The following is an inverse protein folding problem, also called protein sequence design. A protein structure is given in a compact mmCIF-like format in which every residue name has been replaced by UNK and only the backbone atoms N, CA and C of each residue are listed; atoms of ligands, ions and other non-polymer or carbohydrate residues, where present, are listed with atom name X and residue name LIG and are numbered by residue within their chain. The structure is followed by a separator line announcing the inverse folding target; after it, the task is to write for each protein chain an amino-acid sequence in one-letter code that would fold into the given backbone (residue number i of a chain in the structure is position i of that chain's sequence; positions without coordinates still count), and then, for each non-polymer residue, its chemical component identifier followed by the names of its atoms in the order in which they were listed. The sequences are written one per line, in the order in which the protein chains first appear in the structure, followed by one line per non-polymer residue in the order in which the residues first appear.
data_IF_965741274947
#
_entry.id   IF_965741274947
#
_cell.length_a   1.000
_cell.length_b   1.000
_cell.length_c   1.000
_cell.angle_alpha   90.00
_cell.angle_beta   90.00
_cell.angle_gamma   90.00
#
_symmetry.space_group_name_H-M   'P 1'
#
loop_
_entity.id
_entity.type
_entity.pdbx_description
1 polymer ?
#
# COMPACT_ATOMS: atom_id res chain seq x y z
N UNK A 1 -25.17 -5.43 -25.00
CA UNK A 1 -24.24 -4.16 -24.61
C UNK A 1 -24.27 -4.18 -22.93
N UNK A 2 -25.02 -4.80 -21.91
CA UNK A 2 -24.86 -4.29 -20.64
C UNK A 2 -23.26 -5.55 -20.16
N UNK A 3 -23.33 -6.51 -20.69
CA UNK A 3 -22.30 -7.38 -20.06
C UNK A 3 -20.42 -6.63 -19.94
N UNK A 4 -20.43 -5.92 -21.08
CA UNK A 4 -19.47 -5.39 -21.20
C UNK A 4 -19.22 -4.08 -20.09
N UNK A 5 -20.26 -3.42 -19.73
CA UNK A 5 -20.38 -1.95 -18.44
C UNK A 5 -20.52 -3.05 -16.94
N UNK A 6 -20.88 -4.27 -17.07
CA UNK A 6 -20.83 -4.91 -15.45
C UNK A 6 -18.93 -5.36 -15.33
N UNK A 7 -18.86 -5.52 -16.38
CA UNK A 7 -17.09 -6.15 -16.76
C UNK A 7 -16.29 -4.69 -16.27
N UNK A 8 -16.64 -3.64 -16.91
CA UNK A 8 -15.92 -2.41 -16.68
C UNK A 8 -16.52 -1.60 -15.03
N UNK A 9 -17.28 -2.22 -14.68
CA UNK A 9 -17.81 -1.72 -13.33
C UNK A 9 -17.44 -3.06 -11.88
N UNK A 10 -16.59 -3.84 -12.29
CA UNK A 10 -16.12 -4.95 -11.91
C UNK A 10 -14.32 -4.57 -11.67
N UNK A 11 -13.68 -4.08 -12.67
CA UNK A 11 -12.45 -3.79 -12.68
C UNK A 11 -12.53 -2.37 -11.87
N UNK A 12 -13.23 -1.53 -12.03
CA UNK A 12 -13.38 0.13 -11.47
C UNK A 12 -12.91 -0.62 -10.06
N UNK A 13 -13.95 -1.33 -9.34
CA UNK A 13 -14.02 -1.61 -7.74
C UNK A 13 -12.97 -1.95 -7.43
N UNK A 14 -12.42 -2.98 -8.33
CA UNK A 14 -11.02 -3.90 -7.83
C UNK A 14 -10.09 -2.93 -8.00
N UNK A 15 -9.83 -1.81 -8.99
CA UNK A 15 -9.07 -0.44 -8.78
C UNK A 15 -9.34 -0.03 -7.68
N UNK A 16 -10.42 0.21 -7.17
CA UNK A 16 -10.72 1.41 -5.92
C UNK A 16 -10.15 0.10 -5.14
N UNK A 17 -10.33 -1.16 -4.83
CA UNK A 17 -9.84 -1.70 -3.73
C UNK A 17 -8.67 -1.90 -3.39
N UNK A 18 -7.76 -1.73 -4.51
CA UNK A 18 -5.92 -1.83 -4.43
C UNK A 18 -5.90 -0.27 -4.16
N UNK A 19 -6.46 0.62 -4.60
CA UNK A 19 -5.99 1.78 -4.49
C UNK A 19 -5.73 2.90 -2.75
N UNK A 20 -7.38 2.10 -2.73
CA UNK A 20 -6.94 2.03 -0.72
C UNK A 20 -5.85 1.04 -0.11
N UNK A 21 -5.67 0.16 -0.39
CA UNK A 21 -4.43 -1.09 -0.06
C UNK A 21 -3.31 -0.17 -0.48
N UNK A 22 -3.12 0.67 -1.76
CA UNK A 22 -1.87 1.53 -1.63
C UNK A 22 -1.49 2.36 -0.32
N UNK A 23 -2.71 3.48 -0.27
CA UNK A 23 -2.64 4.12 0.77
C UNK A 23 -2.64 3.96 2.13
N UNK A 24 -3.21 2.82 2.48
CA UNK A 24 -2.95 2.12 3.95
C UNK A 24 -1.72 1.74 4.15
N UNK A 25 -1.08 1.11 3.04
CA UNK A 25 0.54 1.24 2.78
C UNK A 25 1.21 2.25 3.33
N UNK A 26 1.08 3.47 2.76
CA UNK A 26 1.39 4.70 2.80
C UNK A 26 1.24 4.68 4.52
N UNK A 27 -0.06 5.22 4.65
CA UNK A 27 -0.29 5.62 6.58
C UNK A 27 0.94 4.58 6.88
N UNK A 28 1.03 3.36 6.81
CA UNK A 28 1.56 2.64 7.79
C UNK A 28 3.26 2.57 7.58
N UNK A 29 3.74 3.14 6.50
CA UNK A 29 5.16 3.50 6.44
C UNK A 29 5.58 4.54 6.72
N UNK A 30 4.13 5.87 7.28
CA UNK A 30 4.39 7.06 7.88
C UNK A 30 4.30 6.81 9.22
N UNK A 31 3.63 5.70 10.01
CA UNK A 31 3.29 5.57 11.12
C UNK A 31 4.90 5.12 11.77
N UNK A 32 5.28 4.11 10.84
CA UNK A 32 6.37 3.30 11.34
C UNK A 32 8.13 4.27 11.46
N UNK A 33 7.92 4.97 10.39
CA UNK A 33 9.10 6.86 10.26
C UNK A 33 8.59 7.62 11.56
N UNK A 34 7.64 7.63 11.84
CA UNK A 34 7.21 8.73 13.09
C UNK A 34 7.43 7.75 14.99
N UNK A 35 7.14 6.43 14.59
CA UNK A 35 7.74 6.02 15.45
C UNK A 35 9.01 5.73 15.81
N UNK A 36 9.54 5.65 14.84
CA UNK A 36 11.15 5.65 14.52
C UNK A 36 11.66 6.87 15.42
N UNK A 37 11.47 7.86 14.58
CA UNK A 37 11.65 9.61 15.42
C UNK A 37 11.42 9.66 16.75
N UNK A 38 9.99 9.05 17.31
CA UNK A 38 9.53 8.95 18.77
C UNK A 38 10.49 8.38 19.48
N UNK A 39 11.08 7.29 18.95
CA UNK A 39 11.86 6.39 19.89
C UNK A 39 13.17 6.62 20.00
N UNK A 40 13.83 7.34 19.04
CA UNK A 40 15.05 8.14 18.92
C UNK A 40 15.10 9.83 20.22
N UNK A 41 13.79 10.36 19.73
CA UNK A 41 14.14 11.75 20.71
C UNK A 41 13.40 11.40 22.31
N UNK A 42 12.70 10.25 22.44
CA UNK A 42 12.53 9.92 24.04
C UNK A 42 12.81 8.40 24.67
N UNK A 43 13.26 7.79 23.77
CA UNK A 43 14.10 6.47 24.73
C UNK A 43 15.41 6.03 23.80
N UNK A 44 15.86 6.69 24.05
CA UNK A 44 17.41 6.98 23.12
C UNK A 44 18.42 4.96 23.81
N UNK A 45 17.60 4.64 25.13
CA UNK A 45 18.55 3.68 25.18
C UNK A 45 17.55 2.45 24.82
N UNK A 46 16.64 2.21 24.11
CA UNK A 46 16.12 1.39 23.22
C UNK A 46 15.96 2.05 22.32
N UNK A 47 16.97 2.77 21.42
CA UNK A 47 17.35 2.95 19.89
C UNK A 47 16.95 1.62 19.16
N UNK A 48 17.89 0.78 19.48
CA UNK A 48 18.27 -0.28 18.50
C UNK A 48 16.39 -1.11 18.44
N UNK A 49 15.87 -1.24 19.12
CA UNK A 49 14.55 -1.99 19.42
C UNK A 49 13.57 -0.91 18.47
N UNK A 50 13.40 0.52 18.37
CA UNK A 50 13.30 1.05 17.80
C UNK A 50 12.90 1.23 16.18
N UNK A 51 14.58 1.13 16.00
CA UNK A 51 15.04 0.91 14.92
C UNK A 51 14.40 -0.63 13.79
N UNK A 52 14.47 -1.72 14.40
CA UNK A 52 14.19 -2.76 14.07
C UNK A 52 12.58 -2.59 14.30
N UNK A 53 11.96 -2.70 14.91
CA UNK A 53 10.67 -2.66 14.70
C UNK A 53 10.18 -1.72 13.61
N UNK A 54 10.62 0.02 13.34
CA UNK A 54 10.30 0.57 12.53
C UNK A 54 10.78 0.20 10.98
N UNK A 55 12.30 -0.91 10.68
CA UNK A 55 12.01 -1.42 9.62
C UNK A 55 11.63 -2.56 9.49
N UNK A 56 11.04 -3.57 10.35
CA UNK A 56 9.84 -4.54 9.90
C UNK A 56 8.71 -4.02 9.28
N UNK A 57 8.33 -2.42 9.90
CA UNK A 57 6.66 -2.22 9.46
C UNK A 57 7.31 -1.39 8.09
N UNK A 58 8.21 -0.80 7.80
CA UNK A 58 8.60 -0.39 6.16
C UNK A 58 8.76 -1.55 5.20
N UNK A 59 9.52 -2.60 5.87
CA UNK A 59 9.69 -3.43 4.82
C UNK A 59 8.22 -4.23 4.40
N UNK A 60 7.19 -4.70 5.26
CA UNK A 60 5.79 -4.98 5.35
C UNK A 60 5.07 -4.16 4.20
N UNK A 61 5.62 -2.83 4.50
CA UNK A 61 4.75 -1.63 3.83
C UNK A 61 5.09 -1.88 2.47
N UNK A 62 6.10 -1.85 1.96
CA UNK A 62 6.99 -1.69 0.85
C UNK A 62 6.22 -3.37 -0.04
N UNK A 63 6.72 -4.02 0.70
CA UNK A 63 5.93 -5.97 -0.05
C UNK A 63 4.50 -5.79 -0.30
N UNK A 64 3.34 -4.78 0.50
CA UNK A 64 2.01 -4.60 0.02
C UNK A 64 1.59 -3.93 -0.61
N UNK A 65 3.19 -2.54 -1.00
CA UNK A 65 2.77 -1.76 -2.00
C UNK A 65 3.00 -2.09 -3.38
N UNK A 66 4.34 -2.55 -3.51
CA UNK A 66 4.72 -3.19 -4.57
C UNK A 66 3.50 -4.31 -5.27
N UNK A 67 3.12 -5.32 -4.26
CA UNK A 67 1.91 -6.16 -4.27
C UNK A 67 0.31 -5.51 -5.12
N UNK A 68 0.37 -4.48 -4.26
CA UNK A 68 -1.18 -3.60 -5.17
C UNK A 68 -0.59 -2.98 -6.25
N UNK A 69 0.93 -2.40 -6.63
CA UNK A 69 0.86 -1.64 -7.82
C UNK A 69 0.92 -2.70 -8.99
N UNK A 70 1.54 -3.74 -8.67
CA UNK A 70 1.15 -4.87 -10.27
C UNK A 70 -0.18 -5.00 -10.12
N UNK A 71 -1.01 -5.15 -9.18
CA UNK A 71 -2.36 -5.49 -9.45
C UNK A 71 -2.89 -4.60 -10.21
N UNK A 72 -2.99 -3.19 -9.71
CA UNK A 72 -3.52 -2.34 -10.45
C UNK A 72 -2.75 -1.77 -11.73
N UNK A 73 -1.40 -2.10 -12.20
CA UNK A 73 -1.34 -2.00 -13.56
C UNK A 73 -1.89 -3.33 -14.58
N UNK A 74 -2.22 -4.12 -13.93
CA UNK A 74 -3.19 -4.97 -14.69
C UNK A 74 -4.39 -4.95 -14.71
N UNK A 75 -4.58 -4.03 -13.61
CA UNK A 75 -6.30 -3.85 -13.80
C UNK A 75 -6.12 -2.89 -15.11
N UNK A 76 -5.70 -1.62 -15.05
CA UNK A 76 -5.38 -0.65 -16.00
C UNK A 76 -5.16 -1.02 -17.15
N UNK A 77 -4.21 -2.44 -17.79
CA UNK A 77 -3.83 -2.87 -18.99
C UNK A 77 -5.66 -3.58 -19.26
N UNK A 78 -6.42 -4.30 -18.17
CA UNK A 78 -7.59 -4.70 -18.66
C UNK A 78 -8.51 -3.63 -19.06
N UNK A 79 -8.60 -2.87 -18.33
CA UNK A 79 -9.86 -1.32 -18.61
C UNK A 79 -9.56 -0.79 -20.13
N UNK A 80 -7.85 -0.38 -20.25
CA UNK A 80 -7.48 -0.01 -21.81
C UNK A 80 -7.89 -0.64 -23.15
N UNK A 81 -7.84 -2.24 -22.65
CA UNK A 81 -8.00 -3.52 -23.59
C UNK A 81 -9.63 -3.31 -23.77
N UNK A 82 -10.36 -2.77 -22.89
CA UNK A 82 -11.90 -2.51 -23.14
C UNK A 82 -12.39 -1.35 -23.73
N UNK A 83 -12.10 -0.56 -23.80
CA UNK A 83 -11.83 0.51 -24.45
C UNK A 83 -11.74 0.68 -25.94
#
# INVERSE_FOLDING_TARGET
MDNKLIDKNILDLKFKLQSQFMNTSLIMMTIGLLTFISTFIWYKERIFFGIALSTIIILISLILYFSADKKIKIILNKIYKLK
#
